data_IF_922063864921
#
_entry.id   IF_922063864921
#
_cell.length_a   1.000
_cell.length_b   1.000
_cell.length_c   1.000
_cell.angle_alpha   90.00
_cell.angle_beta   90.00
_cell.angle_gamma   90.00
#
_symmetry.space_group_name_H-M   'P 1'
#
loop_
_entity.id
_entity.type
_entity.pdbx_description
1 polymer ?
#
# COMPACT_ATOMS: atom_id res chain seq x y z
N UNK A 1 -20.51 -19.78 15.65
CA UNK A 1 -18.97 -19.51 16.04
C UNK A 1 -18.18 -20.10 15.32
N UNK A 2 -17.56 -20.94 13.95
CA UNK A 2 -17.22 -20.74 13.31
C UNK A 2 -16.82 -18.97 12.44
N UNK A 3 -18.71 -18.69 11.45
CA UNK A 3 -18.25 -17.45 11.09
C UNK A 3 -17.66 -16.39 11.99
N UNK A 4 -17.92 -16.18 13.38
CA UNK A 4 -17.10 -14.96 13.79
C UNK A 4 -15.68 -15.13 13.90
N UNK A 5 -14.90 -16.26 13.98
CA UNK A 5 -14.11 -16.65 14.11
C UNK A 5 -12.80 -16.22 12.65
N UNK A 6 -13.41 -16.79 11.86
CA UNK A 6 -13.11 -16.08 10.38
C UNK A 6 -13.46 -14.41 9.89
N UNK A 7 -13.82 -14.27 10.96
CA UNK A 7 -14.54 -12.88 10.30
C UNK A 7 -13.53 -12.01 11.23
N UNK A 8 -12.93 -12.30 12.16
CA UNK A 8 -11.71 -11.91 13.42
C UNK A 8 -10.87 -12.15 13.17
N UNK A 9 -10.21 -12.82 12.07
CA UNK A 9 -8.95 -13.76 11.48
C UNK A 9 -9.18 -12.68 9.89
N UNK A 10 -9.82 -12.58 9.69
CA UNK A 10 -9.75 -11.76 8.43
C UNK A 10 -10.00 -9.79 8.52
N UNK A 11 -10.86 -9.48 9.58
CA UNK A 11 -9.90 -8.25 9.82
C UNK A 11 -9.04 -8.41 10.65
N UNK A 12 -8.01 -9.21 11.92
CA UNK A 12 -6.55 -8.96 11.46
C UNK A 12 -5.73 -9.36 10.91
N UNK A 13 -5.73 -10.26 9.55
CA UNK A 13 -5.55 -10.09 8.55
C UNK A 13 -4.97 -8.88 7.55
N UNK A 14 -6.62 -8.25 7.28
CA UNK A 14 -6.75 -6.46 6.79
C UNK A 14 -6.33 -5.59 7.32
N UNK A 15 -6.08 -5.73 8.74
CA UNK A 15 -5.18 -4.67 9.48
C UNK A 15 -3.84 -4.71 9.19
N UNK A 16 -3.07 -6.22 9.00
CA UNK A 16 -1.67 -6.26 9.31
C UNK A 16 -1.76 -6.14 7.59
N UNK A 17 -2.28 -6.24 6.54
CA UNK A 17 -1.75 -6.02 5.43
C UNK A 17 -2.10 -4.29 4.79
N UNK A 18 -3.04 -3.80 5.96
CA UNK A 18 -2.84 -2.11 5.42
C UNK A 18 -1.65 -1.70 6.27
N UNK A 19 -0.78 -2.13 7.52
CA UNK A 19 0.04 -1.93 7.80
C UNK A 19 1.66 -2.46 7.18
N UNK A 20 1.47 -3.10 6.41
CA UNK A 20 2.16 -3.96 5.38
C UNK A 20 2.69 -3.16 4.19
N UNK A 21 1.35 -2.85 3.98
CA UNK A 21 1.35 -1.59 2.81
C UNK A 21 1.98 -0.28 2.92
N UNK A 22 1.14 0.17 4.04
CA UNK A 22 2.09 1.39 4.83
C UNK A 22 3.87 1.14 4.70
N UNK A 23 4.21 0.60 5.57
CA UNK A 23 5.50 0.08 5.48
C UNK A 23 6.48 -0.04 4.05
N UNK A 24 5.56 -0.67 3.66
CA UNK A 24 6.34 -1.22 1.77
C UNK A 24 6.13 0.09 1.30
N UNK A 25 5.23 0.77 1.76
CA UNK A 25 5.28 2.03 0.60
C UNK A 25 6.97 3.68 1.22
N UNK A 26 6.21 2.96 2.45
CA UNK A 26 7.48 4.39 3.27
C UNK A 26 9.18 3.87 2.84
N UNK A 27 8.93 2.55 3.23
CA UNK A 27 10.42 1.97 2.72
C UNK A 27 10.84 1.89 1.28
N UNK A 28 9.69 1.94 0.46
CA UNK A 28 10.60 2.51 -1.40
C UNK A 28 10.60 3.72 -1.33
N UNK A 29 9.65 4.42 -0.39
CA UNK A 29 9.99 6.55 -0.54
C UNK A 29 11.33 6.44 -0.23
N UNK A 30 11.43 6.17 1.18
CA UNK A 30 12.67 6.33 1.74
C UNK A 30 14.07 5.97 0.71
N UNK A 31 13.89 4.61 0.23
CA UNK A 31 14.77 4.33 -1.13
C UNK A 31 14.98 4.89 -2.47
N UNK A 32 13.70 5.73 -2.79
CA UNK A 32 13.53 6.11 -4.54
C UNK A 32 14.05 7.92 -3.50
N UNK A 33 13.93 8.53 -2.49
CA UNK A 33 14.59 9.62 -2.16
C UNK A 33 15.83 9.43 -1.72
N UNK A 34 16.36 8.57 -1.37
CA UNK A 34 17.88 8.17 -1.44
C UNK A 34 18.86 8.14 -2.73
N UNK A 35 17.99 7.16 -3.48
CA UNK A 35 19.06 6.75 -5.01
C UNK A 35 18.69 8.54 -5.66
N UNK A 36 17.55 9.08 -5.51
CA UNK A 36 17.58 10.52 -6.31
C UNK A 36 18.75 11.39 -5.88
N UNK A 37 18.63 11.12 -4.37
CA UNK A 37 19.71 12.34 -3.95
C UNK A 37 21.27 11.66 -4.44
N UNK A 38 21.80 10.28 -4.30
CA UNK A 38 22.72 9.52 -4.68
C UNK A 38 23.33 9.44 -6.52
N UNK A 39 21.88 9.12 -7.09
CA UNK A 39 22.25 8.80 -8.42
C UNK A 39 21.93 9.73 -9.02
N UNK A 40 20.98 10.33 -8.57
CA UNK A 40 19.98 11.62 -9.86
C UNK A 40 19.55 10.34 -10.97
N UNK A 41 19.02 9.69 -10.47
CA UNK A 41 18.49 8.61 -11.18
C UNK A 41 17.38 8.10 -10.24
N UNK A 42 15.76 8.07 -11.28
CA UNK A 42 14.25 7.59 -10.93
C UNK A 42 14.58 6.34 -11.31
N UNK A 43 14.66 5.55 -10.15
CA UNK A 43 14.87 4.05 -10.60
C UNK A 43 13.69 3.09 -10.75
N UNK A 44 13.65 1.82 -10.88
CA UNK A 44 12.43 1.07 -10.47
C UNK A 44 11.50 1.29 -9.31
N UNK A 45 12.54 1.14 -8.87
CA UNK A 45 12.08 1.87 -7.30
C UNK A 45 10.61 2.84 -6.98
N UNK A 46 10.82 4.20 -8.10
CA UNK A 46 10.04 4.91 -8.12
C UNK A 46 8.45 4.67 -9.00
N UNK A 47 8.96 3.34 -9.95
CA UNK A 47 8.01 3.00 -10.91
C UNK A 47 7.16 2.08 -9.83
N UNK A 48 7.85 1.58 -9.07
CA UNK A 48 7.18 0.67 -7.82
C UNK A 48 6.03 1.28 -7.04
N UNK A 49 6.75 2.44 -6.44
CA UNK A 49 5.96 3.84 -5.25
C UNK A 49 5.35 4.15 -6.57
N UNK A 50 4.80 4.99 -7.48
CA UNK A 50 3.73 5.35 -8.56
C UNK A 50 2.49 4.27 -8.14
N UNK A 51 3.13 3.09 -9.20
CA UNK A 51 2.25 1.94 -9.41
C UNK A 51 1.16 1.54 -7.94
N UNK A 52 2.04 1.55 -6.95
CA UNK A 52 1.02 1.66 -5.41
C UNK A 52 0.58 2.46 -5.28
N UNK A 53 0.31 3.85 -5.46
CA UNK A 53 -0.02 5.32 -5.32
C UNK A 53 -1.55 5.31 -6.29
N UNK A 54 -1.14 4.63 -7.25
CA UNK A 54 -2.34 4.33 -8.26
C UNK A 54 -3.34 3.33 -7.99
N UNK A 55 -2.82 1.97 -7.16
CA UNK A 55 -3.72 1.10 -6.90
C UNK A 55 -4.30 1.89 -5.61
N UNK A 56 -4.02 2.30 -4.84
CA UNK A 56 -4.53 3.09 -3.58
C UNK A 56 -5.33 4.11 -4.31
N UNK A 57 -4.93 4.93 -4.82
CA UNK A 57 -6.30 5.87 -5.47
C UNK A 57 -7.13 5.35 -5.93
N UNK A 58 -7.16 3.95 -6.80
CA UNK A 58 -7.88 3.48 -7.82
C UNK A 58 -9.14 2.63 -6.66
N UNK A 59 -8.11 1.67 -5.54
CA UNK A 59 -8.75 1.74 -4.50
C UNK A 59 -9.97 2.10 -3.65
N UNK A 60 -9.49 3.57 -3.00
CA UNK A 60 -10.23 4.60 -2.51
C UNK A 60 -11.70 4.52 -3.65
N UNK A 61 -10.95 5.04 -5.06
CA UNK A 61 -12.07 5.30 -5.87
C UNK A 61 -13.37 4.80 -5.60
N UNK A 62 -12.94 3.07 -6.37
CA UNK A 62 -14.08 2.16 -6.23
C UNK A 62 -14.67 2.21 -4.36
N UNK A 63 -13.93 1.73 -3.71
CA UNK A 63 -14.79 1.73 -2.10
C UNK A 63 -15.63 3.18 -2.51
N UNK A 64 -15.33 4.73 -2.56
CA UNK A 64 -15.97 5.35 -2.66
C UNK A 64 -17.49 5.64 -3.10
N UNK A 65 -17.24 4.86 -4.45
CA UNK A 65 -18.39 4.94 -5.80
C UNK A 65 -19.32 3.47 -5.17
N UNK A 66 -18.90 2.67 -4.34
CA UNK A 66 -19.68 1.65 -3.34
C UNK A 66 -20.38 2.24 -2.27
N UNK A 67 -19.96 3.63 -1.45
CA UNK A 67 -20.78 4.06 -0.76
C UNK A 67 -21.18 5.59 -1.08
N UNK A 68 -21.89 5.53 -2.70
CA UNK A 68 -22.87 6.78 -3.09
C UNK A 68 -23.81 5.46 -3.49
#
# INVERSE_FOLDING_TARGET
MKKQADEMQLSIATRAMKWLGIFYTVSLLFWTVTDLFFNKQLGIQFIILLAGLIIFFVSMMVMKQKMQ
#
